data_IF_939415393250
#
_entry.id   IF_939415393250
#
_cell.length_a   1.000
_cell.length_b   1.000
_cell.length_c   1.000
_cell.angle_alpha   90.00
_cell.angle_beta   90.00
_cell.angle_gamma   90.00
#
_symmetry.space_group_name_H-M   'P 1'
#
loop_
_entity.id
_entity.type
_entity.pdbx_description
1 polymer ?
#
# COMPACT_ATOMS: atom_id res chain seq x y z
N UNK A 1 -10.25 0.67 10.65
CA UNK A 1 -10.38 -0.56 11.73
C UNK A 1 -8.83 0.05 12.17
N UNK A 2 -9.18 -0.31 14.03
CA UNK A 2 -7.59 -0.19 14.54
C UNK A 2 -6.75 -1.49 14.44
N UNK A 3 -5.30 -1.61 13.72
CA UNK A 3 -4.76 -2.50 13.75
C UNK A 3 -4.62 -2.91 14.99
N UNK A 4 -4.30 -4.56 14.90
CA UNK A 4 -3.82 -5.03 16.17
C UNK A 4 -2.43 -5.38 16.35
N UNK A 5 -1.45 -4.38 17.63
CA UNK A 5 0.00 -4.38 17.78
C UNK A 5 0.37 -5.54 18.31
N UNK A 6 1.44 -5.62 18.07
CA UNK A 6 2.39 -6.61 19.20
C UNK A 6 2.01 -6.40 20.71
N UNK A 7 1.98 -7.52 21.64
CA UNK A 7 1.17 -7.40 23.17
C UNK A 7 2.43 -7.08 24.06
N UNK A 8 2.06 -6.36 25.40
CA UNK A 8 2.81 -6.36 26.07
C UNK A 8 3.73 -7.33 26.34
N UNK A 9 3.10 -8.66 26.64
CA UNK A 9 4.07 -9.77 26.93
C UNK A 9 5.11 -10.11 25.70
N UNK A 10 4.71 -10.19 24.47
CA UNK A 10 5.94 -10.23 23.69
C UNK A 10 7.24 -8.67 23.45
N UNK A 11 6.62 -7.43 24.10
CA UNK A 11 7.78 -6.64 23.99
C UNK A 11 8.66 -7.02 25.48
N UNK A 12 8.21 -7.30 26.65
CA UNK A 12 9.12 -7.72 27.87
C UNK A 12 9.66 -9.01 28.11
N UNK A 13 9.06 -9.69 26.90
CA UNK A 13 10.17 -10.97 26.31
C UNK A 13 11.61 -10.93 26.39
N UNK A 14 12.10 -9.80 26.42
CA UNK A 14 13.27 -9.60 25.78
C UNK A 14 13.69 -8.60 26.32
N UNK A 15 15.06 -8.34 26.72
CA UNK A 15 15.85 -6.74 27.21
C UNK A 15 15.68 -6.13 25.82
N UNK A 16 16.31 -6.41 24.67
CA UNK A 16 16.41 -5.83 23.97
C UNK A 16 14.76 -5.49 23.17
N UNK A 17 13.83 -6.09 23.32
CA UNK A 17 12.95 -6.00 22.32
C UNK A 17 12.08 -4.65 23.65
N UNK A 18 12.46 -4.96 24.66
CA UNK A 18 11.72 -3.40 25.16
C UNK A 18 12.47 -2.68 25.63
N UNK A 19 13.73 -2.47 25.35
CA UNK A 19 14.65 -0.96 24.60
C UNK A 19 13.87 -0.64 23.71
N UNK A 20 13.85 -1.61 22.29
CA UNK A 20 13.16 -1.24 21.72
C UNK A 20 11.92 -0.21 21.24
N UNK A 21 10.96 -1.45 22.14
CA UNK A 21 9.84 -0.41 22.74
C UNK A 21 9.72 1.05 23.41
N UNK A 22 10.72 1.17 24.51
CA UNK A 22 10.87 2.35 25.10
C UNK A 22 11.27 3.83 24.04
N UNK A 23 12.46 2.91 23.10
CA UNK A 23 13.21 4.11 22.13
C UNK A 23 12.28 4.37 21.30
N UNK A 24 11.49 3.64 20.77
CA UNK A 24 10.32 4.03 19.74
C UNK A 24 9.26 5.01 20.38
N UNK A 25 8.32 4.75 20.93
CA UNK A 25 7.96 5.15 21.98
C UNK A 25 8.62 6.94 22.74
N UNK A 26 9.52 7.01 23.24
CA UNK A 26 10.12 8.03 23.58
C UNK A 26 10.22 9.23 22.62
N UNK A 27 10.31 8.46 21.01
CA UNK A 27 10.39 9.42 19.78
C UNK A 27 9.34 9.45 19.24
N UNK A 28 7.98 9.15 20.21
CA UNK A 28 6.54 8.96 19.05
C UNK A 28 6.70 8.00 17.80
N UNK A 29 7.41 7.16 17.88
CA UNK A 29 7.51 6.20 16.52
C UNK A 29 7.06 4.58 17.26
N UNK A 30 5.86 4.11 16.26
CA UNK A 30 5.55 2.64 16.33
C UNK A 30 5.99 1.59 16.71
N UNK A 31 6.74 1.07 18.09
CA UNK A 31 7.42 -0.18 18.01
C UNK A 31 7.57 -1.01 16.63
N UNK A 32 6.06 -1.37 16.29
CA UNK A 32 5.90 -2.88 15.57
C UNK A 32 6.85 -2.33 14.05
N UNK A 33 6.80 -1.03 13.54
CA UNK A 33 7.14 -0.43 12.73
C UNK A 33 8.79 -0.47 12.35
N UNK A 34 9.09 0.03 13.68
CA UNK A 34 10.81 -0.05 14.28
C UNK A 34 11.51 -1.84 13.83
N UNK A 35 10.38 -2.81 14.44
CA UNK A 35 10.76 -3.85 14.69
C UNK A 35 11.22 -4.67 13.46
N UNK A 36 10.16 -3.96 12.86
CA UNK A 36 10.32 -4.29 10.88
C UNK A 36 11.29 -4.15 9.94
N UNK A 37 11.74 -2.56 10.23
CA UNK A 37 12.91 -1.82 9.73
C UNK A 37 14.40 -2.91 10.52
N UNK A 38 14.33 -2.93 11.51
CA UNK A 38 15.07 -3.98 12.70
C UNK A 38 15.59 -5.11 11.24
N UNK A 39 14.59 -5.74 11.58
CA UNK A 39 14.76 -7.09 11.38
C UNK A 39 14.67 -7.00 9.65
N UNK A 40 14.01 -5.97 8.83
CA UNK A 40 14.96 -5.88 7.47
C UNK A 40 16.32 -5.37 6.76
N UNK A 41 16.88 -4.83 8.27
CA UNK A 41 18.66 -4.73 8.29
C UNK A 41 19.17 -5.54 8.43
N UNK A 42 18.85 -6.32 9.41
CA UNK A 42 19.27 -7.59 9.90
C UNK A 42 19.66 -8.06 8.90
N UNK A 43 18.46 -8.51 7.83
CA UNK A 43 18.64 -9.95 6.84
C UNK A 43 19.11 -9.08 5.64
N UNK A 44 19.38 -7.70 5.88
CA UNK A 44 20.15 -6.96 4.61
C UNK A 44 21.28 -7.15 5.03
N UNK A 45 21.91 -7.50 6.12
CA UNK A 45 23.40 -6.92 6.39
C UNK A 45 24.01 -8.44 7.18
N UNK A 46 23.58 -8.99 6.40
CA UNK A 46 24.54 -10.74 6.57
C UNK A 46 25.29 -10.96 5.93
N UNK A 47 25.78 -11.78 5.85
CA UNK A 47 27.01 -12.53 4.53
C UNK A 47 26.20 -14.11 4.36
N UNK A 48 25.62 -13.92 3.41
CA UNK A 48 24.59 -15.12 2.79
C UNK A 48 25.51 -16.16 1.96
N UNK A 49 27.38 -16.34 2.61
CA UNK A 49 28.46 -17.03 2.12
C UNK A 49 28.49 -17.94 3.11
N UNK A 50 28.02 -17.61 4.62
CA UNK A 50 28.40 -18.24 6.01
C UNK A 50 27.45 -18.56 7.02
N UNK A 51 26.44 -18.32 6.72
CA UNK A 51 24.89 -18.53 7.23
C UNK A 51 23.88 -18.80 6.59
N UNK A 52 22.97 -19.77 7.20
CA UNK A 52 22.17 -20.38 6.45
C UNK A 52 20.96 -20.55 7.23
N UNK A 53 19.68 -21.21 7.13
CA UNK A 53 18.77 -21.70 8.05
C UNK A 53 18.19 -23.02 7.37
N UNK A 54 18.34 -24.04 7.83
CA UNK A 54 17.95 -25.55 8.13
C UNK A 54 16.50 -25.66 8.12
N UNK A 55 15.70 -25.67 7.12
CA UNK A 55 14.49 -25.36 7.89
C UNK A 55 13.99 -27.28 8.36
N UNK A 56 14.42 -28.49 8.40
CA UNK A 56 14.50 -29.55 8.07
C UNK A 56 13.89 -30.03 6.73
N UNK A 57 13.69 -29.23 5.73
CA UNK A 57 12.91 -29.39 4.67
C UNK A 57 13.97 -29.23 3.89
N UNK A 58 14.42 -27.83 3.67
CA UNK A 58 15.69 -27.19 2.64
C UNK A 58 16.86 -26.87 3.75
N UNK A 59 17.79 -26.85 3.16
CA UNK A 59 18.85 -26.98 3.93
C UNK A 59 20.46 -25.69 4.14
N UNK A 60 19.39 -24.87 3.28
CA UNK A 60 20.15 -23.36 2.57
C UNK A 60 18.68 -22.93 2.48
N UNK A 61 18.37 -22.46 3.22
CA UNK A 61 16.91 -21.09 3.06
C UNK A 61 17.80 -20.08 2.80
N UNK A 62 17.56 -18.89 2.54
CA UNK A 62 18.21 -17.60 2.55
C UNK A 62 16.90 -16.94 3.86
N UNK A 63 18.02 -15.77 4.15
CA UNK A 63 17.37 -15.12 5.82
C UNK A 63 16.84 -13.53 4.64
N UNK A 64 16.45 -13.56 3.24
CA UNK A 64 15.48 -12.61 2.82
C UNK A 64 14.70 -12.03 3.69
N UNK A 65 14.25 -10.84 3.60
CA UNK A 65 12.83 -10.78 4.21
C UNK A 65 12.39 -8.92 3.54
N UNK A 66 10.99 -9.07 3.35
CA UNK A 66 10.47 -7.66 2.51
C UNK A 66 9.80 -7.64 3.84
N UNK A 67 9.89 -6.19 4.74
CA UNK A 67 8.27 -5.49 4.98
C UNK A 67 8.01 -4.82 4.75
N UNK A 68 6.62 -4.74 4.77
CA UNK A 68 5.88 -3.59 4.35
C UNK A 68 5.21 -3.01 6.09
N UNK A 69 5.66 -1.94 5.97
CA UNK A 69 5.28 -0.88 7.01
C UNK A 69 3.81 -0.25 5.95
N UNK A 70 2.66 -0.25 7.25
CA UNK A 70 1.43 -0.22 6.35
C UNK A 70 1.16 1.19 7.49
N UNK A 71 0.37 2.07 7.07
CA UNK A 71 0.14 3.39 7.96
C UNK A 71 -0.57 4.77 6.58
N UNK A 72 -1.12 5.30 7.60
CA UNK A 72 -1.83 6.71 6.75
C UNK A 72 -1.00 7.62 6.84
N UNK A 73 -0.96 8.57 5.96
CA UNK A 73 0.10 9.91 5.54
C UNK A 73 0.61 10.41 7.27
N UNK A 74 1.58 10.61 7.38
CA UNK A 74 2.39 11.44 8.39
C UNK A 74 1.92 10.97 10.03
N UNK A 75 2.11 9.24 9.66
CA UNK A 75 2.39 8.29 10.65
C UNK A 75 3.63 7.60 10.60
N UNK A 76 4.11 7.20 11.39
CA UNK A 76 5.47 6.82 11.85
C UNK A 76 6.61 5.95 10.81
N UNK A 77 5.97 6.21 9.64
CA UNK A 77 6.92 5.39 8.25
C UNK A 77 8.17 5.42 8.05
N UNK A 78 8.73 7.09 7.78
CA UNK A 78 9.98 7.51 7.47
C UNK A 78 10.36 7.91 8.62
N UNK A 79 9.92 7.74 10.11
CA UNK A 79 10.56 7.78 11.13
C UNK A 79 11.16 6.69 11.72
N UNK A 80 10.38 5.40 11.46
CA UNK A 80 11.08 4.00 11.69
C UNK A 80 11.83 3.31 10.80
N UNK A 81 12.13 4.05 9.29
CA UNK A 81 13.04 3.83 9.10
C UNK A 81 14.59 4.95 9.43
N UNK A 82 13.95 5.94 9.79
CA UNK A 82 15.43 6.71 10.22
C UNK A 82 15.20 6.21 11.95
N UNK A 83 14.80 5.23 12.68
CA UNK A 83 15.30 5.35 14.07
C UNK A 83 15.79 3.82 13.53
N UNK A 84 15.50 2.87 12.59
CA UNK A 84 16.37 1.75 12.41
C UNK A 84 17.70 2.38 11.58
N UNK A 85 18.15 3.11 11.33
CA UNK A 85 19.15 3.74 10.71
C UNK A 85 20.05 3.84 12.44
N UNK A 86 19.45 4.60 13.34
CA UNK A 86 19.94 5.26 14.31
C UNK A 86 20.38 4.10 14.95
N UNK A 87 19.46 2.92 14.98
CA UNK A 87 19.60 1.65 16.20
C UNK A 87 20.64 0.36 15.32
N UNK A 88 20.20 0.71 14.09
CA UNK A 88 21.47 -0.51 12.99
C UNK A 88 22.36 0.10 11.71
N UNK A 89 23.23 1.27 12.69
CA UNK A 89 23.36 2.14 11.69
C UNK A 89 24.77 1.21 10.55
N UNK A 90 24.47 1.37 8.95
CA UNK A 90 25.26 0.81 8.37
C UNK A 90 26.76 1.28 7.97
N UNK A 91 27.28 1.94 8.71
CA UNK A 91 28.74 2.54 9.06
C UNK A 91 29.22 1.19 9.68
N UNK A 92 28.79 0.90 10.62
CA UNK A 92 29.13 -0.45 11.21
C UNK A 92 29.42 -1.86 10.48
N UNK A 93 28.68 -1.56 8.75
CA UNK A 93 28.89 -2.84 8.00
C UNK A 93 28.67 -2.57 6.80
N UNK A 94 30.01 -2.04 6.38
CA UNK A 94 31.05 -1.74 4.85
C UNK A 94 30.64 -2.43 4.00
N UNK A 95 30.11 -3.72 3.99
CA UNK A 95 30.14 -4.79 3.05
C UNK A 95 28.53 -4.91 2.28
N UNK A 96 27.47 -3.92 3.04
CA UNK A 96 26.04 -3.70 2.73
C UNK A 96 25.90 -2.64 1.56
N UNK A 97 25.39 -2.69 0.45
CA UNK A 97 24.91 -1.99 -0.02
C UNK A 97 23.53 -1.60 0.20
N UNK A 98 23.51 0.29 0.84
CA UNK A 98 22.46 0.52 0.30
C UNK A 98 21.76 1.50 -0.69
N UNK A 99 20.22 1.33 -0.88
CA UNK A 99 19.76 2.19 -2.35
C UNK A 99 18.23 2.08 -1.86
N UNK A 100 17.84 2.49 -3.07
CA UNK A 100 16.16 2.69 -2.96
C UNK A 100 16.01 1.32 -3.97
N UNK A 101 14.44 0.66 -3.75
CA UNK A 101 14.15 -0.07 -4.68
C UNK A 101 13.14 0.08 -5.71
N UNK A 102 13.54 0.77 -7.20
CA UNK A 102 13.13 1.49 -7.98
C UNK A 102 12.78 0.21 -8.92
N UNK A 103 13.01 -0.79 -9.23
CA UNK A 103 12.14 -1.93 -10.15
C UNK A 103 13.18 -3.14 -10.03
N UNK A 104 12.63 -4.84 -10.42
CA UNK A 104 13.05 -5.71 -10.56
C UNK A 104 14.65 -5.53 -10.76
N UNK A 105 14.62 -5.22 -11.98
CA UNK A 105 16.54 -4.85 -12.63
C UNK A 105 17.29 -3.92 -11.56
N UNK A 106 16.89 -3.08 -10.12
CA UNK A 106 17.46 -2.12 -9.89
C UNK A 106 18.12 -2.79 -8.62
N UNK A 107 17.48 -3.87 -8.19
CA UNK A 107 17.43 -4.86 -6.82
C UNK A 107 18.65 -5.94 -7.12
N UNK A 108 18.54 -6.10 -8.72
CA UNK A 108 19.70 -7.05 -8.91
C UNK A 108 20.59 -6.32 -8.99
N UNK A 109 21.33 -4.66 -9.50
CA UNK A 109 21.58 -4.08 -9.97
C UNK A 109 22.76 -3.84 -8.53
N UNK A 110 22.35 -3.82 -7.41
CA UNK A 110 22.37 -3.44 -5.95
C UNK A 110 24.01 -4.42 -5.95
N UNK A 111 24.37 -5.65 -6.81
CA UNK A 111 25.15 -6.36 -6.06
C UNK A 111 25.92 -6.19 -6.94
N UNK A 112 26.04 -6.02 -8.49
CA UNK A 112 26.77 -5.67 -9.56
C UNK A 112 27.81 -4.83 -9.78
N UNK A 113 28.93 -4.61 -9.83
CA UNK A 113 29.97 -4.27 -10.19
C UNK A 113 31.04 -4.48 -11.49
N UNK A 114 31.86 -3.71 -11.56
CA UNK A 114 33.05 -4.23 -12.77
C UNK A 114 34.19 -4.88 -12.00
N UNK A 115 34.43 -6.22 -12.43
CA UNK A 115 36.23 -6.62 -11.63
C UNK A 115 37.44 -6.90 -13.30
N UNK A 116 38.28 -6.62 -12.34
CA UNK A 116 39.35 -6.67 -13.89
C UNK A 116 39.47 -8.40 -14.15
N UNK A 117 39.60 -8.82 -15.15
CA UNK A 117 39.58 -9.55 -15.74
C UNK A 117 41.23 -10.32 -16.03
N UNK A 118 42.27 -9.48 -15.65
CA UNK A 118 43.46 -9.73 -15.66
C UNK A 118 44.37 -9.40 -16.78
N UNK A 119 43.36 -8.83 -18.21
CA UNK A 119 43.81 -9.45 -19.46
C UNK A 119 43.88 -7.46 -19.96
N UNK A 120 44.87 -7.74 -20.92
CA UNK A 120 45.19 -6.22 -21.13
C UNK A 120 44.54 -5.77 -22.59
N UNK A 121 44.11 -5.17 -22.92
CA UNK A 121 44.30 -4.72 -24.46
C UNK A 121 45.12 -4.88 -25.17
N UNK A 122 45.06 -4.65 -26.54
CA UNK A 122 46.81 -4.53 -27.17
C UNK A 122 47.15 -2.83 -26.96
N UNK A 123 46.48 -2.11 -26.62
CA UNK A 123 47.17 -1.14 -25.68
C UNK A 123 47.33 -0.62 -23.78
N UNK A 124 47.31 -1.32 -23.69
CA UNK A 124 47.90 -1.27 -22.31
C UNK A 124 46.68 -1.69 -20.92
N UNK A 125 45.71 -1.54 -21.90
CA UNK A 125 44.37 -1.23 -20.77
C UNK A 125 43.63 -2.36 -19.96
N UNK A 126 43.59 -2.60 -18.62
CA UNK A 126 43.10 -3.19 -17.97
C UNK A 126 41.68 -3.46 -18.57
N UNK A 127 41.28 -4.89 -19.06
CA UNK A 127 40.06 -5.12 -19.55
C UNK A 127 38.91 -5.52 -18.28
N UNK A 128 37.98 -4.98 -17.97
CA UNK A 128 36.80 -4.88 -16.76
C UNK A 128 35.87 -6.15 -17.73
N UNK A 129 35.05 -7.42 -16.50
CA UNK A 129 33.72 -7.51 -16.75
C UNK A 129 32.88 -7.22 -15.58
N UNK A 130 31.79 -7.11 -15.95
CA UNK A 130 30.73 -7.10 -15.34
C UNK A 130 30.26 -8.31 -14.47
N UNK A 131 30.05 -8.62 -13.24
CA UNK A 131 30.41 -9.77 -12.35
C UNK A 131 29.11 -8.84 -11.08
N UNK A 132 29.34 -10.04 -10.17
CA UNK A 132 28.54 -10.12 -9.09
C UNK A 132 30.16 -9.30 -7.97
N UNK A 133 29.55 -8.10 -7.42
CA UNK A 133 30.67 -7.84 -6.69
C UNK A 133 30.30 -7.54 -5.26
N UNK A 134 28.88 -7.90 -4.75
CA UNK A 134 28.51 -7.78 -3.19
C UNK A 134 27.73 -9.11 -2.71
N UNK A 135 27.29 -9.08 -2.32
CA UNK A 135 26.06 -9.90 -1.44
C UNK A 135 25.63 -9.80 -0.71
N UNK A 136 25.63 -8.86 0.19
CA UNK A 136 24.95 -8.44 0.92
C UNK A 136 24.06 -6.55 0.71
N UNK A 137 22.58 -6.26 0.82
CA UNK A 137 21.67 -5.36 0.12
C UNK A 137 20.96 -4.99 1.70
N UNK A 138 20.36 -3.94 1.80
CA UNK A 138 19.26 -2.88 2.28
C UNK A 138 18.54 -2.14 1.79
N UNK A 139 17.54 -2.41 1.14
CA UNK A 139 16.67 -1.20 0.12
C UNK A 139 15.83 -0.99 0.39
N UNK A 140 14.85 0.18 0.60
CA UNK A 140 14.08 0.89 0.67
C UNK A 140 13.42 1.48 -0.02
N UNK A 141 11.77 1.57 -0.06
CA UNK A 141 11.29 1.97 -0.83
C UNK A 141 9.93 2.89 -0.23
N UNK A 142 9.74 4.07 -1.16
CA UNK A 142 8.56 4.80 -0.52
C UNK A 142 7.34 4.12 -1.78
N UNK A 143 5.99 4.52 -0.84
CA UNK A 143 5.00 3.71 -1.37
C UNK A 143 4.68 5.01 -2.65
N UNK A 144 4.99 6.14 -3.31
CA UNK A 144 4.57 6.46 -4.52
C UNK A 144 5.21 5.70 -5.90
N UNK A 145 6.73 5.32 -5.37
CA UNK A 145 8.03 4.34 -6.28
C UNK A 145 7.54 3.38 -6.95
N UNK A 146 6.65 2.28 -5.74
CA UNK A 146 6.25 1.15 -5.59
C UNK A 146 4.76 1.03 -6.47
N UNK A 147 4.06 2.61 -5.92
CA UNK A 147 2.97 2.21 -7.03
C UNK A 147 2.53 2.22 -8.04
N UNK A 148 4.11 3.26 -8.91
CA UNK A 148 4.06 3.86 -10.75
C UNK A 148 4.53 2.35 -10.53
N UNK A 149 5.36 1.50 -10.22
CA UNK A 149 5.97 0.31 -11.17
C UNK A 149 4.67 -0.68 -10.66
N UNK A 150 4.27 -1.18 -10.10
CA UNK A 150 2.91 -2.30 -10.10
C UNK A 150 2.29 -1.49 -10.87
N UNK A 151 1.56 -0.68 -10.96
CA UNK A 151 0.29 0.16 -12.11
C UNK A 151 0.70 -0.16 -13.08
N UNK A 152 2.31 -0.54 -14.02
CA UNK A 152 2.78 -0.44 -15.05
C UNK A 152 2.23 -1.91 -15.36
N UNK A 153 0.70 -2.38 -15.64
CA UNK A 153 0.60 -4.05 -16.01
C UNK A 153 1.32 -4.56 -16.86
N UNK A 154 2.17 -3.66 -17.78
CA UNK A 154 2.97 -4.10 -19.01
C UNK A 154 4.25 -4.30 -18.73
N UNK A 155 5.24 -4.85 -18.20
CA UNK A 155 6.58 -5.59 -18.59
C UNK A 155 7.17 -5.08 -17.07
N UNK A 156 6.57 -4.88 -15.66
CA UNK A 156 7.18 -4.31 -14.28
C UNK A 156 7.68 -5.71 -13.88
N UNK A 157 9.01 -6.26 -13.81
CA UNK A 157 9.91 -7.19 -12.90
C UNK A 157 9.75 -7.35 -11.72
N UNK A 158 9.49 -5.92 -11.19
CA UNK A 158 9.16 -6.51 -9.74
C UNK A 158 8.79 -6.94 -8.77
N UNK A 159 7.13 -7.53 -9.31
CA UNK A 159 6.53 -8.41 -8.43
C UNK A 159 6.97 -10.12 -8.71
N UNK A 160 7.95 -10.29 -10.21
CA UNK A 160 8.16 -11.38 -10.04
C UNK A 160 9.65 -11.60 -9.44
N UNK A 161 10.60 -10.48 -9.16
CA UNK A 161 11.80 -10.48 -8.55
C UNK A 161 11.84 -10.41 -7.15
N UNK A 162 10.40 -10.00 -6.71
CA UNK A 162 10.29 -9.58 -4.67
C UNK A 162 10.00 -11.05 -4.86
N UNK A 163 9.51 -11.97 -5.59
CA UNK A 163 9.24 -13.59 -5.32
C UNK A 163 10.39 -14.45 -5.37
N UNK A 164 11.53 -14.21 -6.34
CA UNK A 164 12.63 -14.61 -6.03
C UNK A 164 13.24 -14.60 -5.39
N UNK A 165 13.52 -13.23 -5.13
CA UNK A 165 14.29 -12.30 -3.19
C UNK A 165 14.03 -13.01 -2.30
N UNK A 166 12.40 -13.61 -2.04
CA UNK A 166 12.18 -14.09 -0.88
C UNK A 166 12.74 -15.49 -0.51
N UNK A 167 12.39 -16.23 -2.12
CA UNK A 167 13.01 -17.29 -1.63
C UNK A 167 14.46 -17.74 -1.52
N UNK A 168 15.44 -16.48 -2.19
CA UNK A 168 16.82 -16.74 -2.67
C UNK A 168 17.39 -16.97 -3.94
N UNK A 169 16.28 -17.31 -4.53
CA UNK A 169 16.54 -17.41 -6.06
C UNK A 169 17.23 -16.64 -6.95
N UNK A 170 18.13 -17.11 -8.06
CA UNK A 170 18.81 -16.37 -8.48
C UNK A 170 18.15 -15.20 -9.17
N UNK A 171 18.17 -13.86 -9.24
CA UNK A 171 18.20 -12.41 -9.68
C UNK A 171 18.86 -12.47 -11.18
N UNK A 172 17.99 -12.24 -12.52
CA UNK A 172 18.67 -11.82 -13.45
C UNK A 172 17.78 -11.29 -14.90
N UNK A 173 18.50 -11.79 -16.35
CA UNK A 173 17.67 -11.78 -17.09
C UNK A 173 18.79 -12.46 -18.12
N UNK A 174 18.60 -13.34 -19.04
CA UNK A 174 19.80 -14.59 -19.50
C UNK A 174 19.66 -13.83 -20.94
N UNK A 175 18.91 -12.79 -21.30
CA UNK A 175 18.16 -12.42 -22.87
C UNK A 175 18.89 -10.93 -22.77
N UNK A 176 19.63 -10.56 -21.61
CA UNK A 176 20.14 -8.62 -21.80
C UNK A 176 21.55 -9.11 -22.53
N UNK A 177 22.16 -7.71 -23.08
CA UNK A 177 23.52 -7.51 -23.33
C UNK A 177 24.37 -8.53 -22.31
N UNK A 178 25.94 -7.75 -22.97
CA UNK A 178 26.65 -8.49 -21.66
C UNK A 178 26.71 -7.27 -20.80
N UNK A 179 26.70 -6.05 -20.94
CA UNK A 179 26.69 -5.08 -20.36
C UNK A 179 25.76 -4.73 -19.07
N UNK A 180 24.27 -5.36 -19.31
CA UNK A 180 23.46 -5.16 -18.82
C UNK A 180 22.97 -6.82 -18.03
N UNK A 181 23.20 -7.86 -18.43
CA UNK A 181 23.39 -9.00 -17.60
C UNK A 181 23.64 -9.15 -16.34
N UNK A 182 23.00 -9.35 -15.60
CA UNK A 182 23.05 -9.74 -14.26
C UNK A 182 22.69 -11.14 -13.47
N UNK A 183 23.65 -12.27 -12.79
CA UNK A 183 23.41 -12.97 -12.75
C UNK A 183 23.90 -13.13 -10.77
N UNK A 184 23.01 -12.92 -10.49
CA UNK A 184 23.02 -12.32 -8.77
C UNK A 184 22.81 -13.86 -7.82
N UNK A 185 23.60 -14.73 -7.43
CA UNK A 185 23.50 -15.67 -6.30
C UNK A 185 24.22 -15.53 -4.94
N UNK A 186 23.71 -16.46 -3.77
CA UNK A 186 24.12 -16.17 -2.84
C UNK A 186 24.04 -15.13 -2.31
N UNK A 187 22.59 -13.93 -1.69
CA UNK A 187 22.95 -12.83 -1.67
C UNK A 187 21.57 -13.08 -0.15
N UNK A 188 21.96 -11.98 0.12
CA UNK A 188 20.97 -11.60 1.61
C UNK A 188 20.59 -9.97 0.64
N UNK A 189 18.95 -10.28 0.82
CA UNK A 189 18.11 -8.50 0.46
C UNK A 189 17.32 -8.44 2.14
N UNK A 190 17.35 -7.47 2.92
CA UNK A 190 16.47 -6.61 3.58
C UNK A 190 15.91 -5.45 2.67
N UNK A 191 14.76 -5.73 2.93
CA UNK A 191 13.59 -4.76 1.98
C UNK A 191 12.60 -4.02 3.02
N UNK A 192 12.69 -3.25 2.97
CA UNK A 192 11.93 -2.14 3.89
C UNK A 192 10.91 -1.29 3.31
N UNK A 193 9.90 -1.40 2.66
CA UNK A 193 8.49 -0.99 2.20
C UNK A 193 7.61 -0.10 2.87
N UNK A 194 6.90 1.05 2.55
CA UNK A 194 6.53 2.02 3.01
C UNK A 194 5.09 1.91 2.26
N UNK A 195 3.89 2.00 2.76
CA UNK A 195 2.78 1.62 2.03
C UNK A 195 1.81 2.64 2.87
N UNK A 196 0.80 3.40 2.28
CA UNK A 196 -0.98 3.40 2.80
C UNK A 196 -1.54 2.10 2.57
N UNK A 197 -2.50 1.85 3.14
CA UNK A 197 -4.00 1.38 2.65
C UNK A 197 -4.46 1.09 1.48
N UNK A 198 -4.81 2.47 0.63
CA UNK A 198 -4.75 2.28 -0.39
C UNK A 198 -4.31 2.19 -1.66
N UNK A 199 -2.75 1.78 -1.16
CA UNK A 199 -1.38 2.13 -2.34
C UNK A 199 -1.60 1.27 -2.87
N UNK A 200 -1.68 -0.04 -1.08
CA UNK A 200 -1.33 -1.43 -1.13
C UNK A 200 -2.51 -2.50 -2.28
N UNK A 201 -3.55 -1.89 -2.49
CA UNK A 201 -4.61 -2.57 -2.60
C UNK A 201 -4.39 -3.12 -4.09
N UNK A 202 -3.37 -2.84 -4.77
CA UNK A 202 -3.17 -3.45 -6.11
C UNK A 202 -2.08 -5.22 -5.98
N UNK A 203 -1.30 -4.70 -5.01
CA UNK A 203 -0.74 -5.36 -4.22
C UNK A 203 -1.20 -6.53 -3.95
N UNK A 204 -1.96 -6.63 -3.03
CA UNK A 204 -2.83 -7.24 -2.37
C UNK A 204 -4.01 -8.16 -3.33
N UNK A 205 -4.12 -7.20 -4.74
CA UNK A 205 -5.50 -8.25 -5.67
C UNK A 205 -4.05 -9.24 -6.33
N UNK A 206 -3.29 -9.08 -5.80
CA UNK A 206 -2.16 -10.14 -6.88
C UNK A 206 -2.02 -11.57 -6.34
N UNK A 207 -2.86 -11.74 -5.35
CA UNK A 207 -3.05 -13.01 -5.06
C UNK A 207 -2.75 -14.27 -5.24
N UNK A 208 -2.82 -14.65 -6.23
CA UNK A 208 -2.35 -15.82 -7.46
C UNK A 208 -1.41 -15.48 -8.38
N UNK A 209 -0.59 -14.49 -7.84
CA UNK A 209 0.66 -14.55 -8.08
C UNK A 209 1.66 -14.73 -7.01
N UNK A 210 1.43 -14.88 -5.85
CA UNK A 210 2.12 -15.13 -4.30
C UNK A 210 2.76 -13.70 -4.05
N UNK A 211 3.24 -12.49 -4.37
CA UNK A 211 3.50 -11.50 -3.93
C UNK A 211 3.26 -11.56 -2.32
N UNK A 212 1.89 -10.96 -2.67
CA UNK A 212 1.83 -10.33 -1.29
C UNK A 212 1.69 -11.29 0.23
N UNK A 213 1.86 -12.70 -0.10
CA UNK A 213 2.27 -14.28 0.84
C UNK A 213 3.50 -14.05 1.32
N UNK A 214 3.85 -13.32 0.62
CA UNK A 214 5.72 -13.13 1.41
C UNK A 214 6.48 -11.82 1.81
N UNK A 215 5.33 -10.77 2.00
CA UNK A 215 5.51 -10.06 2.86
C UNK A 215 5.42 -9.62 4.34
N UNK A 216 6.21 -8.98 5.29
CA UNK A 216 6.23 -9.46 6.29
C UNK A 216 5.11 -7.60 6.96
N UNK A 217 3.71 -7.62 7.29
CA UNK A 217 2.90 -6.83 7.53
C UNK A 217 2.84 -6.09 8.57
N UNK A 218 3.43 -4.71 9.18
CA UNK A 218 3.25 -4.26 10.43
C UNK A 218 2.70 -2.86 10.44
N UNK A 219 2.16 -2.78 11.46
CA UNK A 219 1.33 -1.66 11.18
C UNK A 219 2.29 -0.25 11.84
N UNK A 220 2.37 0.90 11.51
CA UNK A 220 2.87 2.36 11.33
C UNK A 220 2.32 3.35 12.07
N UNK A 221 0.81 2.61 12.74
CA UNK A 221 0.33 3.01 13.82
C UNK A 221 0.01 2.29 15.59
N UNK A 222 0.42 2.73 16.29
CA UNK A 222 0.17 2.45 17.67
C UNK A 222 -0.60 3.19 18.70
N UNK A 223 -2.36 2.55 18.52
CA UNK A 223 -3.40 3.26 19.40
C UNK A 223 -2.99 3.27 20.91
N UNK A 224 -1.74 2.46 21.34
CA UNK A 224 -1.51 1.94 22.58
C UNK A 224 0.05 3.29 23.13
N UNK A 225 0.23 3.51 22.01
CA UNK A 225 1.13 4.91 22.65
C UNK A 225 0.90 6.00 24.10
N UNK A 226 1.34 5.55 24.91
CA UNK A 226 1.02 6.53 25.52
C UNK A 226 1.02 8.63 25.02
N UNK A 227 0.00 9.30 25.81
CA UNK A 227 0.77 10.75 25.00
C UNK A 227 1.55 10.83 26.31
N UNK A 228 2.82 12.14 25.00
CA UNK A 228 3.57 12.79 25.60
C UNK A 228 3.37 13.86 26.92
N UNK A 229 4.31 13.28 28.12
CA UNK A 229 4.20 14.23 29.21
C UNK A 229 4.02 15.81 29.05
N UNK A 230 3.19 16.15 29.42
CA UNK A 230 3.08 17.75 29.20
C UNK A 230 4.19 18.33 29.80
N UNK A 231 4.88 18.81 29.33
CA UNK A 231 6.01 19.77 30.02
C UNK A 231 5.10 21.18 30.37
N UNK A 232 5.00 21.62 30.96
CA UNK A 232 4.75 22.88 31.99
C UNK A 232 5.63 23.89 31.49
N UNK A 233 5.68 24.50 30.14
CA UNK A 233 6.91 25.41 30.24
C UNK A 233 6.48 26.54 29.92
N UNK A 234 6.49 27.03 30.99
CA UNK A 234 5.95 28.56 31.88
C UNK A 234 7.28 29.59 31.07
N UNK A 235 6.28 30.24 30.04
CA UNK A 235 6.91 31.33 28.86
C UNK A 235 8.32 31.89 30.13
N UNK A 236 9.52 32.00 29.68
CA UNK A 236 10.53 32.95 29.67
C UNK A 236 11.24 32.21 30.99
N UNK A 237 10.72 31.14 31.24
CA UNK A 237 11.64 30.42 32.56
C UNK A 237 12.08 29.18 32.62
N UNK A 238 11.96 28.29 31.55
CA UNK A 238 11.51 26.84 30.84
C UNK A 238 12.93 26.52 31.45
N UNK A 239 13.62 25.85 32.08
CA UNK A 239 14.06 24.63 32.05
C UNK A 239 14.30 23.83 30.19
N UNK A 240 15.24 23.29 29.77
CA UNK A 240 15.31 22.32 28.61
C UNK A 240 14.64 21.35 28.42
N UNK A 241 13.55 21.04 27.82
CA UNK A 241 13.10 19.81 27.80
C UNK A 241 13.59 18.56 28.26
N UNK A 242 13.36 17.60 29.11
CA UNK A 242 14.38 16.43 29.01
C UNK A 242 14.52 15.54 28.07
N UNK A 243 15.74 15.51 27.65
CA UNK A 243 16.56 14.94 26.55
C UNK A 243 15.84 13.87 26.88
N UNK A 244 15.28 13.75 25.13
CA UNK A 244 14.72 12.12 24.66
C UNK A 244 15.74 11.31 25.06
N UNK A 245 16.02 10.03 25.61
CA UNK A 245 16.70 9.14 26.12
C UNK A 245 17.80 8.73 24.87
N UNK A 246 18.84 8.54 25.39
CA UNK A 246 19.82 8.03 24.70
C UNK A 246 19.65 6.53 24.35
N UNK A 247 19.85 5.95 22.38
CA UNK A 247 19.66 5.23 22.10
C UNK A 247 21.08 3.82 21.96
N UNK A 248 22.04 4.64 22.53
CA UNK A 248 23.55 4.50 22.28
C UNK A 248 24.05 2.82 22.91
N UNK A 249 23.41 2.57 23.81
CA UNK A 249 23.67 1.40 24.46
C UNK A 249 23.19 0.37 23.61
N UNK A 250 21.63 0.55 23.46
CA UNK A 250 20.74 -0.27 22.10
C UNK A 250 21.42 -0.55 21.17
N UNK A 251 22.15 0.95 20.34
CA UNK A 251 22.68 0.88 18.90
C UNK A 251 23.90 -0.19 19.63
N UNK A 252 24.66 -0.24 20.57
CA UNK A 252 26.07 -1.01 20.58
C UNK A 252 25.86 -2.16 20.32
N UNK A 253 24.86 -2.69 21.18
CA UNK A 253 24.19 -3.98 21.58
C UNK A 253 23.63 -4.74 20.25
N UNK A 254 22.62 -4.16 19.57
CA UNK A 254 22.09 -4.62 18.16
C UNK A 254 23.38 -4.20 17.10
N UNK A 255 24.23 -3.39 17.20
CA UNK A 255 25.36 -3.81 16.46
C UNK A 255 26.21 -5.07 16.44
N UNK A 256 26.34 -5.69 17.51
CA UNK A 256 27.26 -6.62 18.38
C UNK A 256 26.49 -7.99 18.07
N UNK A 257 25.28 -7.83 18.11
CA UNK A 257 24.44 -9.14 17.82
C UNK A 257 24.34 -9.47 16.58
N UNK A 258 24.52 -8.70 15.47
CA UNK A 258 24.53 -8.54 14.13
C UNK A 258 25.80 -8.85 13.30
N UNK A 259 26.91 -8.43 13.87
CA UNK A 259 28.12 -9.08 13.97
C UNK A 259 28.53 -10.02 14.08
N UNK A 260 27.78 -10.48 15.67
CA UNK A 260 28.49 -12.07 15.25
C UNK A 260 27.74 -13.32 14.95
N UNK A 261 27.12 -12.70 13.82
CA UNK A 261 26.26 -13.78 13.01
C UNK A 261 26.91 -13.75 11.65
N UNK A 262 27.79 -12.54 11.74
CA UNK A 262 28.53 -12.37 10.28
C UNK A 262 30.11 -12.94 10.42
N UNK A 263 30.73 -13.49 9.61
CA UNK A 263 31.63 -13.92 9.13
C UNK A 263 32.01 -15.38 10.10
N UNK A 264 31.21 -16.07 10.69
CA UNK A 264 31.18 -17.00 11.05
C UNK A 264 29.95 -18.18 10.64
N UNK A 265 30.78 -19.57 9.98
CA UNK A 265 30.15 -20.74 10.06
C UNK A 265 28.87 -20.79 11.01
N UNK A 266 27.39 -20.47 10.53
CA UNK A 266 26.35 -20.57 11.47
C UNK A 266 25.37 -21.42 10.51
N UNK A 267 24.84 -22.22 11.09
CA UNK A 267 23.26 -22.62 10.64
C UNK A 267 22.32 -22.46 11.85
N UNK A 268 21.13 -22.21 11.27
CA UNK A 268 20.04 -21.52 12.61
C UNK A 268 19.07 -23.02 12.16
N UNK A 269 18.58 -23.96 13.09
CA UNK A 269 17.88 -24.93 12.82
C UNK A 269 16.94 -24.71 13.98
N UNK A 270 16.08 -25.59 13.57
CA UNK A 270 14.65 -25.77 14.61
C UNK A 270 14.66 -26.75 15.52
N UNK A 271 13.96 -26.71 16.77
CA UNK A 271 13.99 -28.00 17.52
C UNK A 271 12.84 -29.11 17.00
N UNK A 272 12.74 -30.30 17.25
CA UNK A 272 12.69 -31.44 16.46
C UNK A 272 11.21 -31.25 16.20
N UNK A 273 10.50 -30.89 16.99
CA UNK A 273 8.94 -30.60 17.08
C UNK A 273 8.38 -29.34 15.35
N UNK A 274 9.17 -28.51 15.49
CA UNK A 274 8.59 -27.63 14.80
C UNK A 274 9.34 -28.14 13.30
N UNK A 275 10.36 -28.85 13.35
CA UNK A 275 10.95 -29.43 12.60
C UNK A 275 10.16 -30.56 11.51
N UNK A 276 9.34 -31.79 12.55
CA UNK A 276 8.15 -32.38 12.29
C UNK A 276 7.06 -31.85 11.47
N UNK A 277 6.67 -30.72 12.28
CA UNK A 277 5.50 -29.82 12.45
C UNK A 277 5.53 -29.39 10.64
N UNK A 278 6.73 -28.60 10.06
CA UNK A 278 7.08 -28.03 9.14
C UNK A 278 7.15 -29.13 7.43
N UNK A 279 7.60 -30.08 8.14
CA UNK A 279 7.06 -31.45 7.07
C UNK A 279 6.28 -31.79 6.90
N UNK A 280 5.32 -32.21 8.03
CA UNK A 280 4.07 -32.54 8.11
C UNK A 280 3.10 -31.43 7.07
N UNK A 281 2.93 -30.35 7.28
CA UNK A 281 2.36 -28.87 6.62
C UNK A 281 2.70 -29.30 5.22
N UNK A 282 3.98 -29.68 4.66
CA UNK A 282 4.45 -29.61 2.98
C UNK A 282 4.17 -30.85 2.52
N UNK A 283 4.35 -31.95 3.70
CA UNK A 283 3.30 -32.91 2.85
C UNK A 283 1.73 -32.84 2.87
N UNK A 284 0.90 -32.68 3.84
CA UNK A 284 -0.48 -32.10 3.64
C UNK A 284 -0.39 -31.56 2.59
N UNK A 285 0.42 -30.98 2.52
CA UNK A 285 0.10 -29.31 0.91
C UNK A 285 0.64 -30.23 -0.43
N UNK A 286 1.52 -31.44 -0.54
CA UNK A 286 1.58 -32.22 -1.79
C UNK A 286 0.24 -33.05 -1.77
N UNK A 287 -0.05 -33.77 -1.05
CA UNK A 287 -1.30 -34.53 -0.63
C UNK A 287 -2.54 -34.15 -0.89
N UNK A 288 -2.46 -32.44 -0.94
CA UNK A 288 -4.09 -31.29 -0.91
C UNK A 288 -4.90 -32.07 -0.09
N UNK A 289 -4.10 -32.15 1.03
CA UNK A 289 -4.93 -32.46 2.27
C UNK A 289 -5.21 -31.78 3.46
N UNK A 290 -4.07 -30.54 3.29
CA UNK A 290 -4.55 -29.10 3.90
C UNK A 290 -6.09 -28.96 4.50
N UNK A 291 -5.74 -28.37 5.80
CA UNK A 291 -7.68 -27.88 5.77
C UNK A 291 -7.72 -26.29 4.54
N UNK A 292 -8.49 -26.43 4.72
CA UNK A 292 -9.20 -25.19 3.98
C UNK A 292 -8.67 -23.60 4.70
N UNK A 293 -7.39 -23.48 3.68
CA UNK A 293 -7.04 -22.06 4.90
C UNK A 293 -6.97 -20.44 3.76
N UNK A 294 -7.05 -19.90 4.38
CA UNK A 294 -6.59 -18.46 3.72
C UNK A 294 -5.63 -18.60 2.73
N UNK A 295 -6.00 -18.14 1.14
CA UNK A 295 -4.81 -18.73 0.35
C UNK A 295 -3.81 -17.67 0.29
N UNK A 296 -3.57 -16.55 0.92
CA UNK A 296 -3.21 -15.73 1.48
C UNK A 296 -2.00 -16.08 2.46
N UNK A 297 -2.11 -17.04 3.30
CA UNK A 297 -0.90 -17.92 3.97
C UNK A 297 -0.35 -19.19 3.32
N UNK A 298 -0.05 -19.19 1.91
CA UNK A 298 0.45 -20.17 1.40
C UNK A 298 2.19 -20.21 1.64
N UNK A 299 2.70 -19.00 2.18
CA UNK A 299 4.09 -18.74 2.96
C UNK A 299 4.15 -18.47 4.13
N UNK A 300 3.13 -18.39 5.01
CA UNK A 300 3.18 -18.23 6.41
C UNK A 300 4.04 -18.90 7.01
N UNK A 301 4.33 -20.07 6.70
CA UNK A 301 5.49 -20.70 7.67
C UNK A 301 7.01 -20.80 7.31
N UNK A 302 7.12 -20.43 6.29
CA UNK A 302 8.81 -20.18 5.76
C UNK A 302 8.98 -18.37 5.86
N UNK A 303 7.68 -17.90 5.94
CA UNK A 303 7.72 -16.50 6.42
C UNK A 303 8.41 -16.19 7.90
N UNK A 304 7.61 -17.21 8.62
CA UNK A 304 7.61 -17.70 10.54
C UNK A 304 9.23 -18.22 10.64
N UNK A 305 9.70 -19.29 9.67
CA UNK A 305 10.87 -19.53 10.07
C UNK A 305 12.44 -18.36 10.01
N UNK A 306 11.85 -17.79 8.72
CA UNK A 306 12.93 -16.72 8.34
C UNK A 306 12.66 -15.63 10.03
N UNK A 307 11.47 -15.20 9.97
CA UNK A 307 11.56 -14.05 10.87
C UNK A 307 11.84 -14.59 12.09
N UNK A 308 12.05 -16.15 12.85
CA UNK A 308 12.41 -16.59 13.90
C UNK A 308 13.48 -16.71 14.37
N UNK A 309 14.32 -17.22 13.08
CA UNK A 309 15.94 -16.84 12.74
C UNK A 309 16.28 -15.98 13.16
N UNK A 310 16.10 -14.98 12.20
CA UNK A 310 15.60 -13.05 12.35
C UNK A 310 16.29 -12.28 13.59
N UNK A 311 15.12 -13.03 14.31
CA UNK A 311 14.38 -12.82 15.81
C UNK A 311 15.99 -13.17 16.72
N UNK A 312 16.39 -14.48 16.36
CA UNK A 312 17.87 -15.31 17.01
C UNK A 312 19.06 -14.33 17.02
N UNK A 313 19.04 -14.00 15.99
CA UNK A 313 20.50 -12.70 15.23
C UNK A 313 20.12 -11.77 16.18
N UNK A 314 19.11 -11.11 16.09
CA UNK A 314 18.50 -9.85 16.06
C UNK A 314 18.85 -9.44 18.29
N UNK A 315 18.28 -10.20 18.91
CA UNK A 315 18.07 -10.68 20.39
C UNK A 315 19.39 -10.94 20.98
N UNK A 316 20.40 -11.58 19.86
CA UNK A 316 22.23 -12.12 20.16
C UNK A 316 22.03 -13.33 20.64
N UNK A 317 21.04 -14.01 20.35
CA UNK A 317 21.12 -15.33 20.87
C UNK A 317 22.10 -16.42 19.73
N UNK A 318 22.58 -16.05 18.48
CA UNK A 318 23.32 -16.64 18.06
C UNK A 318 24.92 -17.01 18.76
N UNK A 319 25.35 -18.16 18.71
CA UNK A 319 26.69 -18.55 19.08
C UNK A 319 27.34 -19.37 17.96
N UNK A 320 28.78 -19.37 17.87
CA UNK A 320 29.91 -20.01 16.71
C UNK A 320 29.43 -21.46 16.81
N UNK A 321 29.20 -22.42 15.70
CA UNK A 321 28.61 -23.41 15.50
C UNK A 321 26.91 -23.39 15.28
N UNK A 322 26.53 -24.60 15.41
CA UNK A 322 25.06 -24.78 14.90
C UNK A 322 24.36 -24.15 16.19
N UNK A 323 23.14 -23.53 15.80
CA UNK A 323 22.23 -22.94 16.39
C UNK A 323 21.05 -23.50 16.43
N UNK A 324 19.97 -23.79 17.77
CA UNK A 324 18.90 -24.14 17.35
C UNK A 324 17.87 -22.81 17.86
N UNK A 325 16.91 -22.68 17.38
CA UNK A 325 15.97 -21.43 17.62
C UNK A 325 15.32 -21.76 19.01
N UNK A 326 15.15 -21.01 20.00
CA UNK A 326 14.70 -21.06 21.56
C UNK A 326 13.41 -20.99 20.78
N UNK A 327 12.77 -21.84 21.72
CA UNK A 327 11.16 -21.84 22.02
C UNK A 327 10.35 -20.76 22.22
N UNK A 328 11.02 -19.47 23.20
CA UNK A 328 10.39 -18.63 23.02
C UNK A 328 10.78 -17.88 22.14
N UNK A 329 11.73 -17.39 21.28
CA UNK A 329 12.02 -17.08 19.94
C UNK A 329 10.85 -17.81 19.44
N UNK A 330 10.47 -18.60 19.33
CA UNK A 330 9.67 -19.33 18.07
C UNK A 330 8.27 -18.84 18.19
N UNK A 331 7.93 -18.98 19.68
CA UNK A 331 6.12 -18.17 20.43
C UNK A 331 6.40 -16.98 19.95
N UNK A 332 7.45 -15.92 20.35
CA UNK A 332 7.90 -14.57 19.40
C UNK A 332 7.56 -14.27 17.98
N UNK A 333 8.14 -15.02 17.17
CA UNK A 333 8.16 -15.19 15.93
C UNK A 333 6.50 -15.65 15.31
N UNK A 334 6.06 -16.69 15.94
CA UNK A 334 4.49 -16.85 15.76
C UNK A 334 2.96 -15.69 16.11
N UNK A 335 3.19 -14.81 17.26
CA UNK A 335 2.84 -13.97 17.47
C UNK A 335 3.09 -12.59 16.55
N UNK A 336 4.26 -12.16 15.84
CA UNK A 336 4.83 -11.68 14.75
C UNK A 336 4.07 -11.69 13.58
N UNK A 337 4.06 -13.41 13.24
CA UNK A 337 3.42 -13.31 11.68
C UNK A 337 1.54 -13.09 12.09
N UNK A 338 1.45 -13.96 13.53
CA UNK A 338 0.12 -13.48 13.58
C UNK A 338 -0.33 -11.77 13.30
N UNK A 339 0.01 -10.61 13.93
CA UNK A 339 0.08 -9.60 13.71
C UNK A 339 -0.53 -9.23 12.20
N UNK A 340 0.44 -9.26 11.23
CA UNK A 340 0.82 -9.32 10.36
C UNK A 340 -0.42 -10.06 9.35
N UNK A 341 -0.55 -11.34 9.58
CA UNK A 341 -1.95 -11.91 9.09
C UNK A 341 -2.93 -11.24 9.14
N UNK A 342 -3.25 -11.09 10.87
CA UNK A 342 -4.44 -9.71 11.30
C UNK A 342 -4.11 -8.63 10.11
N UNK A 343 -3.01 -7.74 9.84
CA UNK A 343 -3.04 -6.48 9.22
C UNK A 343 -3.55 -6.83 7.66
N UNK A 344 -2.69 -8.29 7.40
CA UNK A 344 -2.90 -8.17 5.79
C UNK A 344 -4.57 -8.14 5.33
N UNK A 345 -5.17 -9.01 6.29
CA UNK A 345 -6.43 -9.58 6.02
C UNK A 345 -7.81 -8.42 6.44
N UNK A 346 -7.32 -7.39 7.77
CA UNK A 346 -7.76 -6.62 7.61
C UNK A 346 -7.95 -5.42 6.48
N UNK A 347 -6.88 -5.44 6.06
CA UNK A 347 -6.66 -4.09 4.35
C UNK A 347 -6.81 -5.07 3.46
N UNK A 348 -7.13 -6.22 3.15
CA UNK A 348 -7.71 -7.03 1.98
C UNK A 348 -9.44 -6.84 2.32
N UNK A 349 -9.89 -6.86 3.61
CA UNK A 349 -11.27 -6.43 3.57
C UNK A 349 -11.60 -4.71 3.07
N UNK A 350 -10.57 -4.35 3.89
CA UNK A 350 -11.02 -2.70 3.74
C UNK A 350 -11.01 -2.49 2.05
N UNK A 351 -9.73 -3.00 1.38
CA UNK A 351 -9.73 -2.82 0.03
C UNK A 351 -11.20 -3.62 -0.85
N UNK A 352 -11.69 -4.64 -0.33
CA UNK A 352 -12.88 -4.90 -0.91
C UNK A 352 -14.23 -4.09 -0.61
N UNK A 353 -14.20 -3.38 0.96
CA UNK A 353 -15.20 -2.84 0.93
C UNK A 353 -14.96 -1.31 0.56
N UNK A 354 -13.82 -0.79 0.43
CA UNK A 354 -13.65 -0.21 -0.70
C UNK A 354 -14.05 0.18 -2.19
N UNK A 355 -13.88 -0.89 -3.00
CA UNK A 355 -13.94 -1.19 -3.97
C UNK A 355 -15.82 -1.07 -4.08
N UNK A 356 -16.71 -1.90 -3.44
CA UNK A 356 -17.92 -1.60 -3.38
C UNK A 356 -18.86 -0.62 -3.33
N UNK A 357 -18.06 0.33 -2.51
CA UNK A 357 -18.27 1.92 -2.68
C UNK A 357 -18.24 2.35 -3.68
N UNK A 358 -16.53 2.33 -4.11
CA UNK A 358 -17.03 2.90 -5.80
C UNK A 358 -17.91 2.77 -6.81
N UNK A 359 -18.31 1.15 -6.84
CA UNK A 359 -18.89 0.69 -7.83
C UNK A 359 -20.53 1.59 -7.25
N UNK A 360 -21.10 1.20 -5.90
CA UNK A 360 -22.01 1.73 -5.80
C UNK A 360 -22.36 3.25 -5.67
N UNK A 361 -20.78 4.50 -5.69
CA UNK A 361 -21.07 5.29 -6.09
C UNK A 361 -20.67 5.86 -7.44
N UNK A 362 -20.56 4.84 -8.49
CA UNK A 362 -20.41 5.01 -9.67
C UNK A 362 -21.65 4.53 -10.27
N UNK A 363 -22.59 3.88 -9.94
CA UNK A 363 -23.89 3.42 -10.69
C UNK A 363 -24.95 4.89 -10.33
N UNK A 364 -24.66 5.17 -8.59
CA UNK A 364 -25.32 6.28 -8.68
C UNK A 364 -24.90 7.30 -9.40
N UNK A 365 -23.56 7.77 -9.30
CA UNK A 365 -23.47 8.80 -10.65
C UNK A 365 -24.36 8.95 -12.39
N UNK A 366 -24.43 7.92 -12.26
CA UNK A 366 -25.00 7.46 -13.64
C UNK A 366 -26.36 7.77 -13.86
N UNK A 367 -27.09 6.88 -12.46
CA UNK A 367 -28.21 7.24 -12.51
C UNK A 367 -28.86 8.82 -12.58
N UNK A 368 -28.05 10.02 -11.46
CA UNK A 368 -28.07 10.85 -11.33
C UNK A 368 -28.04 11.66 -12.74
N UNK A 369 -27.07 11.27 -13.51
CA UNK A 369 -26.70 11.44 -14.68
C UNK A 369 -28.13 11.79 -15.88
N UNK A 370 -28.64 10.16 -15.97
CA UNK A 370 -29.42 10.23 -16.82
C UNK A 370 -30.88 10.61 -16.81
N UNK A 371 -31.14 10.88 -14.92
CA UNK A 371 -32.17 11.30 -14.55
C UNK A 371 -32.64 12.73 -14.81
N UNK A 372 -31.10 13.63 -14.59
CA UNK A 372 -30.69 14.68 -15.20
C UNK A 372 -30.64 15.29 -16.70
N UNK A 373 -30.45 14.43 -17.61
CA UNK A 373 -30.74 14.52 -19.04
C UNK A 373 -31.98 14.54 -19.24
N UNK A 374 -32.84 13.44 -18.76
CA UNK A 374 -34.37 13.49 -18.83
C UNK A 374 -34.80 14.42 -18.69
N UNK A 375 -34.48 15.00 -17.21
CA UNK A 375 -34.97 15.86 -16.64
C UNK A 375 -35.02 17.44 -17.89
N UNK A 376 -33.61 17.40 -18.07
CA UNK A 376 -33.31 18.95 -19.33
C UNK A 376 -33.80 18.67 -20.38
N UNK A 377 -34.24 17.36 -21.23
CA UNK A 377 -34.98 17.12 -22.20
C UNK A 377 -36.60 17.41 -21.98
N UNK A 378 -36.95 17.26 -21.38
CA UNK A 378 -38.37 17.52 -20.56
C UNK A 378 -38.85 18.78 -20.49
N UNK A 379 -37.65 19.78 -19.92
CA UNK A 379 -37.91 20.92 -19.42
C UNK A 379 -37.43 21.37 -20.72
N UNK A 380 -36.73 21.49 -21.85
CA UNK A 380 -36.74 21.90 -23.35
C UNK A 380 -37.69 21.67 -24.30
N UNK A 381 -39.01 20.47 -23.75
CA UNK A 381 -40.00 20.43 -24.69
C UNK A 381 -40.57 20.96 -24.31
N UNK A 382 -41.04 21.24 -22.92
CA UNK A 382 -42.20 22.23 -22.61
C UNK A 382 -41.91 23.71 -22.65
N UNK A 383 -40.95 24.09 -23.00
CA UNK A 383 -40.35 25.57 -23.36
C UNK A 383 -40.63 25.42 -24.64
N UNK A 384 -40.29 24.53 -25.58
CA UNK A 384 -40.49 24.33 -27.14
C UNK A 384 -42.00 24.70 -27.23
N UNK A 385 -43.21 23.55 -26.48
CA UNK A 385 -44.56 23.82 -26.26
C UNK A 385 -44.66 25.38 -25.93
N UNK A 386 -44.30 25.87 -25.04
CA UNK A 386 -44.30 27.07 -24.56
C UNK A 386 -44.56 27.94 -25.74
N UNK A 387 -43.38 28.42 -26.44
CA UNK A 387 -42.93 29.32 -27.29
C UNK A 387 -43.83 29.00 -28.31
N UNK A 388 -44.14 28.04 -29.57
CA UNK A 388 -45.79 27.58 -29.61
C UNK A 388 -46.79 28.06 -29.74
N UNK A 389 -47.36 27.73 -27.81
CA UNK A 389 -48.53 28.26 -27.60
C UNK A 389 -48.28 29.81 -27.24
N UNK A 390 -47.62 30.60 -26.73
CA UNK A 390 -47.46 32.60 -27.59
C UNK A 390 -47.87 32.37 -28.70
N UNK A 391 -47.30 31.90 -29.89
CA UNK A 391 -46.85 31.83 -31.24
C UNK A 391 -48.45 32.05 -31.72
N UNK A 392 -49.04 30.75 -30.93
CA UNK A 392 -50.64 30.89 -31.85
C UNK A 392 -51.66 31.59 -31.06
N UNK A 393 -51.50 32.13 -29.72
CA UNK A 393 -52.04 33.29 -28.99
C UNK A 393 -51.92 35.18 -29.69
N UNK A 394 -50.61 35.01 -30.46
CA UNK A 394 -50.41 36.16 -30.44
C UNK A 394 -51.03 36.40 -31.86
N UNK A 395 -51.05 35.38 -32.59
CA UNK A 395 -52.03 35.25 -33.81
C UNK A 395 -53.09 35.03 -33.80
N UNK A 396 -54.01 34.21 -32.43
CA UNK A 396 -55.46 34.81 -32.11
C UNK A 396 -55.49 36.54 -32.15
N UNK A 397 -54.60 37.17 -31.74
CA UNK A 397 -55.09 38.87 -31.72
C UNK A 397 -55.73 38.88 -30.69
N UNK A 398 -56.69 40.03 -30.08
CA UNK A 398 -57.36 40.56 -29.49
C UNK A 398 -58.64 39.45 -28.77
N UNK A 399 -59.02 39.09 -29.92
CA UNK A 399 -59.94 38.14 -29.79
C UNK A 399 -59.91 36.90 -28.79
N UNK A 400 -58.45 36.38 -28.49
CA UNK A 400 -57.92 35.37 -27.84
C UNK A 400 -58.54 33.63 -28.44
N UNK A 401 -57.33 32.54 -27.91
CA UNK A 401 -57.24 31.92 -28.63
C UNK A 401 -58.66 30.86 -27.60
N UNK A 402 -59.31 30.05 -27.90
CA UNK A 402 -60.65 29.16 -27.05
C UNK A 402 -59.17 28.26 -26.32
N UNK A 403 -59.48 27.95 -24.90
CA UNK A 403 -58.49 26.75 -24.00
C UNK A 403 -58.77 25.28 -24.62
N UNK A 404 -60.16 25.26 -25.16
CA UNK A 404 -61.28 24.02 -25.78
C UNK A 404 -62.05 24.20 -26.27
N UNK A 405 -62.57 23.06 -27.40
CA UNK A 405 -63.24 23.18 -28.31
C UNK A 405 -62.90 22.52 -29.58
N UNK A 406 -63.77 22.41 -30.51
CA UNK A 406 -63.54 22.31 -32.15
C UNK A 406 -62.30 23.06 -32.84
N UNK A 407 -61.99 24.32 -32.19
CA UNK A 407 -60.86 25.40 -32.64
C UNK A 407 -60.25 25.51 -31.44
N UNK A 408 -59.84 25.17 -30.69
CA UNK A 408 -59.26 25.23 -29.10
C UNK A 408 -57.87 24.87 -29.61
N UNK A 409 -57.23 25.51 -28.37
CA UNK A 409 -55.50 25.09 -28.28
C UNK A 409 -55.27 24.17 -28.38
N UNK A 410 -55.81 23.04 -27.37
CA UNK A 410 -55.11 21.70 -27.80
C UNK A 410 -55.28 21.22 -29.43
N UNK A 411 -56.38 21.51 -30.03
CA UNK A 411 -56.46 20.91 -31.61
C UNK A 411 -55.15 21.21 -32.23
N UNK A 412 -54.38 21.99 -32.12
CA UNK A 412 -53.09 22.73 -32.87
C UNK A 412 -51.55 21.55 -32.46
N UNK A 413 -51.82 20.86 -31.58
CA UNK A 413 -50.46 20.01 -30.81
C UNK A 413 -51.07 18.64 -31.71
N UNK A 414 -50.21 17.55 -31.19
CA UNK A 414 -50.34 16.40 -31.97
C UNK A 414 -50.67 16.06 -30.43
N UNK A 415 -51.21 14.28 -30.23
CA UNK A 415 -51.52 13.43 -29.27
C UNK A 415 -50.87 13.05 -28.48
N UNK A 416 -49.01 13.55 -28.94
CA UNK A 416 -48.36 13.22 -27.81
C UNK A 416 -47.28 14.38 -27.27
N UNK A 417 -48.13 15.81 -27.48
CA UNK A 417 -47.85 17.22 -26.64
C UNK A 417 -48.81 17.44 -26.53
N UNK A 418 -50.08 17.32 -26.33
CA UNK A 418 -51.37 17.75 -25.77
C UNK A 418 -51.15 16.94 -23.73
N UNK A 419 -49.83 16.04 -23.66
CA UNK A 419 -50.27 15.73 -22.55
C UNK A 419 -49.23 16.45 -21.66
N UNK A 420 -48.41 17.38 -22.52
CA UNK A 420 -47.67 18.23 -21.76
C UNK A 420 -48.44 19.59 -21.66
N UNK A 421 -49.67 19.74 -22.54
CA UNK A 421 -49.77 21.64 -22.75
C UNK A 421 -50.66 22.20 -21.20
N UNK A 422 -50.78 21.57 -20.58
CA UNK A 422 -50.73 22.05 -19.43
C UNK A 422 -49.53 23.00 -18.33
N UNK A 423 -48.46 22.11 -18.75
CA UNK A 423 -47.06 22.16 -17.91
C UNK A 423 -46.89 23.64 -19.07
N UNK A 424 -46.73 23.54 -20.24
CA UNK A 424 -46.24 24.41 -21.30
C UNK A 424 -47.12 25.47 -21.27
N UNK A 425 -48.86 26.03 -20.98
CA UNK A 425 -49.27 26.49 -20.36
C UNK A 425 -49.12 27.26 -19.80
N UNK A 426 -48.69 26.74 -18.35
CA UNK A 426 -47.97 27.46 -16.97
C UNK A 426 -46.37 27.77 -17.07
N UNK A 427 -45.73 27.48 -17.94
CA UNK A 427 -44.86 28.15 -18.20
C UNK A 427 -44.33 29.07 -18.98
N UNK A 428 -45.68 29.37 -19.92
CA UNK A 428 -45.70 30.59 -20.65
C UNK A 428 -46.29 31.71 -20.10
N UNK A 429 -47.11 31.01 -19.08
CA UNK A 429 -48.07 32.18 -18.27
C UNK A 429 -46.86 32.51 -17.15
N UNK A 430 -45.98 32.07 -16.48
CA UNK A 430 -45.18 32.50 -15.34
C UNK A 430 -43.57 33.24 -16.03
N UNK A 431 -43.59 32.78 -17.32
CA UNK A 431 -42.75 33.87 -18.58
C UNK A 431 -43.40 34.99 -18.82
N UNK A 432 -44.24 35.57 -18.34
CA UNK A 432 -45.26 36.88 -19.20
C UNK A 432 -45.25 36.36 -20.92
N UNK A 433 -45.31 35.13 -21.45
CA UNK A 433 -45.20 35.30 -22.18
C UNK A 433 -47.05 35.46 -23.25
N UNK A 434 -47.65 35.08 -22.42
CA UNK A 434 -49.48 34.97 -22.41
C UNK A 434 -50.27 35.40 -21.20
N UNK A 435 -51.24 35.56 -21.43
CA UNK A 435 -52.31 36.37 -20.16
C UNK A 435 -53.08 34.77 -20.60
N UNK A 436 -54.19 34.60 -19.37
CA UNK A 436 -54.97 33.73 -19.62
C UNK A 436 -56.25 33.94 -19.14
N UNK A 437 -57.44 33.56 -19.34
CA UNK A 437 -58.32 33.64 -18.73
C UNK A 437 -59.38 31.75 -18.60
N UNK A 438 -60.73 32.12 -18.01
CA UNK A 438 -61.10 30.72 -17.33
C UNK A 438 -61.35 30.22 -18.87
N UNK A 439 -61.34 30.36 -20.21
CA UNK A 439 -61.99 30.40 -20.97
C UNK A 439 -60.63 30.55 -22.80
N UNK A 440 -59.98 31.25 -22.54
CA UNK A 440 -58.94 31.50 -23.84
C UNK A 440 -57.21 31.77 -23.07
N UNK A 441 -56.97 32.13 -24.39
CA UNK A 441 -55.56 32.34 -24.14
C UNK A 441 -55.14 33.34 -24.98
N UNK A 442 -54.45 34.79 -24.42
CA UNK A 442 -54.24 35.63 -25.27
C UNK A 442 -52.54 36.28 -25.57
N UNK A 443 -52.01 36.66 -26.12
CA UNK A 443 -50.56 37.26 -26.02
C UNK A 443 -50.58 38.19 -24.87
N UNK A 444 -49.04 37.77 -24.58
CA UNK A 444 -48.58 39.05 -23.53
C UNK A 444 -47.96 39.68 -24.19
N UNK A 445 -48.13 41.08 -23.41
CA UNK A 445 -46.98 42.59 -23.72
C UNK A 445 -45.82 41.92 -23.84
N UNK A 446 -44.98 42.15 -24.36
CA UNK A 446 -43.79 42.13 -24.76
C UNK A 446 -42.95 42.82 -23.78
N UNK A 447 -42.51 42.29 -22.60
CA UNK A 447 -42.18 43.63 -22.06
C UNK A 447 -40.65 43.32 -21.52
N UNK A 448 -39.56 43.78 -21.44
CA UNK A 448 -38.40 43.53 -21.13
C UNK A 448 -37.90 42.14 -20.12
N UNK A 449 -37.08 41.70 -19.90
CA UNK A 449 -36.48 40.65 -19.02
C UNK A 449 -36.38 41.38 -17.75
N UNK A 450 -37.33 40.93 -17.17
CA UNK A 450 -37.30 41.60 -15.10
C UNK A 450 -35.36 41.28 -14.73
N UNK A 451 -34.86 42.13 -14.64
CA UNK A 451 -33.65 42.37 -14.27
C UNK A 451 -33.23 41.37 -12.94
N UNK A 452 -32.80 39.96 -12.97
CA UNK A 452 -32.89 39.75 -11.86
C UNK A 452 -32.63 38.11 -11.93
N UNK A 453 -32.84 37.21 -12.93
CA UNK A 453 -32.65 36.01 -12.89
C UNK A 453 -31.51 35.24 -13.66
N UNK A 454 -30.61 35.62 -13.87
CA UNK A 454 -29.20 35.20 -14.37
C UNK A 454 -27.90 34.95 -13.02
N UNK A 455 -28.58 34.79 -12.01
CA UNK A 455 -27.34 33.89 -11.11
C UNK A 455 -28.37 32.88 -10.28
N UNK A 456 -28.95 32.11 -10.51
CA UNK A 456 -29.28 31.01 -9.46
C UNK A 456 -28.94 29.69 -10.34
N UNK A 457 -28.16 29.24 -11.26
CA UNK A 457 -27.56 27.94 -11.76
C UNK A 457 -26.13 27.96 -11.97
N UNK A 458 -25.26 28.41 -11.16
CA UNK A 458 -24.29 27.61 -10.81
C UNK A 458 -24.12 27.25 -9.30
N UNK A 459 -24.18 26.58 -8.91
CA UNK A 459 -23.64 25.54 -7.80
C UNK A 459 -23.96 23.47 -8.08
#
# INVERSE_FOLDING_TARGET
MRPRNLSDRFWAAHEVLAEIRRTARARMVCPDSVLGVLLARTAGFLDPRHLYVDTGVDDRTSLNLIVANVGQPGISKSQSSALGRRLLPSREFPHVRLGNAGSGEGIAEAYMGEVETGKTTKAGKPITERSQVRHSAFLEADEGELIAKLGERSGSTLGATLRSTFTGAPLGQMNATKERQRDVRNYALGLALSFQPETLRPLLAEAAQGTPQRLLYLSAADPSMPPPARQEVAFGTAEPPAPTPSCQGLTERLVANVQAAIGVPASITFFPDVVYEVRTQRHLAHTEALPDQNPLDGHRTLLRLKVAALLTILLGDVKPGPNVVSERTWELSGELLDVSCNLRDALVEQARADERGRVEAGVQRHIDREVRTDHAKHVAKVERLAKRVRKHAAQAGAGGLPLSGRDGLPRRFDNRERGLLGEALDHAVNAGWIKTDQVRVYGGEVGELPPGASRAMRE
#
